data_IF_477455961788
#
_entry.id   IF_477455961788
#
_cell.length_a   1.000
_cell.length_b   1.000
_cell.length_c   1.000
_cell.angle_alpha   90.00
_cell.angle_beta   90.00
_cell.angle_gamma   90.00
#
_symmetry.space_group_name_H-M   'P 1'
#
loop_
_entity.id
_entity.type
_entity.pdbx_description
1 polymer ?
#
# COMPACT_ATOMS: atom_id res chain seq x y z
N UNK A 1 37.67 23.35 11.33
CA UNK A 1 37.25 21.63 11.04
C UNK A 1 38.28 20.83 10.37
N UNK A 2 38.79 20.10 10.64
CA UNK A 2 39.53 19.19 10.35
C UNK A 2 39.22 18.32 8.91
N UNK A 3 40.09 17.90 7.76
CA UNK A 3 39.43 17.28 6.63
C UNK A 3 38.73 16.60 6.86
N UNK A 4 39.06 15.00 7.81
CA UNK A 4 37.97 14.09 8.66
C UNK A 4 36.71 14.63 9.13
N UNK A 5 36.57 16.12 9.39
CA UNK A 5 35.46 16.33 10.27
C UNK A 5 34.08 16.50 8.69
N UNK A 6 35.11 17.34 7.95
CA UNK A 6 34.27 17.61 6.49
C UNK A 6 33.79 16.25 5.52
N UNK A 7 34.90 15.75 5.61
CA UNK A 7 34.31 14.28 4.74
C UNK A 7 33.36 13.25 5.58
N UNK A 8 33.25 13.37 6.87
CA UNK A 8 31.76 12.99 7.67
C UNK A 8 30.84 13.28 7.40
N UNK A 9 31.07 14.96 7.55
CA UNK A 9 29.74 15.82 7.03
C UNK A 9 29.31 15.69 5.80
N UNK A 10 30.17 15.67 4.79
CA UNK A 10 29.50 15.45 3.34
C UNK A 10 28.98 14.53 3.38
N UNK A 11 29.43 12.82 3.75
CA UNK A 11 29.05 11.95 3.98
C UNK A 11 27.63 11.59 4.96
N UNK A 12 27.44 12.54 5.71
CA UNK A 12 26.42 12.00 6.64
C UNK A 12 25.42 13.25 5.65
N UNK A 13 25.78 14.48 5.06
CA UNK A 13 24.59 15.18 3.87
C UNK A 13 24.12 14.13 2.67
N UNK A 14 25.13 13.12 2.23
CA UNK A 14 24.89 13.03 0.64
C UNK A 14 23.97 11.42 1.34
N UNK A 15 24.04 11.05 2.62
CA UNK A 15 22.95 10.18 3.15
C UNK A 15 22.05 10.78 3.65
N UNK A 16 21.62 11.85 3.80
CA UNK A 16 20.30 12.61 4.44
C UNK A 16 19.23 12.89 3.43
N UNK A 17 20.11 13.31 1.96
CA UNK A 17 19.55 13.10 0.82
C UNK A 17 19.19 12.11 0.20
N UNK A 18 19.78 11.06 0.27
CA UNK A 18 19.29 9.62 0.02
C UNK A 18 18.22 8.87 0.74
N UNK A 19 18.26 9.72 1.88
CA UNK A 19 17.01 8.90 2.57
C UNK A 19 15.79 9.51 2.19
N UNK A 20 15.87 10.99 2.40
CA UNK A 20 14.31 11.96 1.55
C UNK A 20 14.25 11.45 0.78
N UNK A 21 15.00 11.27 -0.39
CA UNK A 21 14.87 10.62 -1.38
C UNK A 21 14.04 9.71 -1.60
N UNK A 22 14.20 8.77 -0.70
CA UNK A 22 13.93 7.18 -0.80
C UNK A 22 12.62 7.11 0.00
N UNK A 23 12.29 8.04 0.77
CA UNK A 23 10.75 8.39 1.69
C UNK A 23 10.10 8.97 0.80
N UNK A 24 10.37 9.52 -0.78
CA UNK A 24 9.69 10.85 -1.12
C UNK A 24 8.92 9.41 -2.12
N UNK A 25 10.64 8.32 -2.82
CA UNK A 25 9.84 7.40 -3.43
C UNK A 25 9.10 6.35 -3.41
N UNK A 26 9.53 6.27 -1.93
CA UNK A 26 8.41 4.99 -1.23
C UNK A 26 6.87 5.93 -1.73
N UNK A 27 6.66 6.72 -0.91
CA UNK A 27 5.31 7.33 -0.98
C UNK A 27 4.58 7.56 -2.12
N UNK A 28 5.32 7.77 -3.20
CA UNK A 28 5.32 8.00 -4.97
C UNK A 28 4.70 6.41 -5.19
N UNK A 29 5.55 5.70 -5.34
CA UNK A 29 5.22 4.55 -5.90
C UNK A 29 4.57 3.77 -5.15
N UNK A 30 4.60 3.76 -3.96
CA UNK A 30 3.19 2.57 -3.42
C UNK A 30 1.70 3.15 -3.12
N UNK A 31 1.83 4.27 -2.64
CA UNK A 31 0.52 5.17 -1.94
C UNK A 31 -0.66 4.78 -3.67
N UNK A 32 -0.09 5.13 -4.69
CA UNK A 32 -0.87 5.00 -5.49
C UNK A 32 -1.22 3.48 -5.52
N UNK A 33 -0.61 2.37 -5.98
CA UNK A 33 -1.14 1.27 -5.93
C UNK A 33 -1.90 0.95 -4.69
N UNK A 34 -2.16 1.15 -3.44
CA UNK A 34 -3.08 0.76 -2.38
C UNK A 34 -4.39 1.45 -2.71
N UNK A 35 -4.13 2.64 -3.73
CA UNK A 35 -5.54 3.16 -3.90
C UNK A 35 -6.24 2.67 -4.75
N UNK A 36 -5.09 2.17 -5.95
CA UNK A 36 -5.74 1.31 -6.86
C UNK A 36 -6.35 -0.07 -6.25
N UNK A 37 -5.99 -0.68 -5.55
CA UNK A 37 -6.16 -1.94 -5.17
C UNK A 37 -7.44 -1.56 -4.48
N UNK A 38 -7.82 -0.74 -3.32
CA UNK A 38 -8.66 -0.36 -3.06
C UNK A 38 -10.00 0.15 -3.65
N UNK A 39 -9.45 0.46 -5.07
CA UNK A 39 -10.52 1.12 -6.10
C UNK A 39 -11.24 -0.51 -6.73
N UNK A 40 -10.29 -1.25 -7.05
CA UNK A 40 -10.54 -2.62 -7.84
C UNK A 40 -11.57 -3.55 -6.85
N UNK A 41 -11.01 -3.55 -5.05
CA UNK A 41 -11.45 -4.13 -4.12
C UNK A 41 -13.11 -3.80 -4.11
N UNK A 42 -13.14 -2.43 -3.95
CA UNK A 42 -14.55 -1.86 -4.01
C UNK A 42 -15.55 -2.06 -4.93
N UNK A 43 -15.22 -2.05 -6.67
CA UNK A 43 -15.58 -2.66 -7.83
C UNK A 43 -16.17 -3.96 -7.47
N UNK A 44 -14.97 -4.85 -6.88
CA UNK A 44 -15.44 -6.76 -7.07
C UNK A 44 -16.62 -6.46 -5.95
N UNK A 45 -16.43 -6.26 -4.73
CA UNK A 45 -17.66 -5.82 -3.16
C UNK A 45 -18.92 -5.52 -4.06
N UNK A 46 -18.94 -4.65 -5.11
CA UNK A 46 -20.17 -4.08 -5.74
C UNK A 46 -20.63 -4.90 -6.47
N UNK A 47 -19.72 -6.28 -7.23
CA UNK A 47 -20.22 -6.76 -8.42
C UNK A 47 -20.75 -8.24 -7.51
N UNK A 48 -20.20 -8.19 -6.57
CA UNK A 48 -20.59 -9.79 -5.42
C UNK A 48 -22.02 -8.89 -4.67
N UNK A 49 -22.21 -7.73 -4.11
CA UNK A 49 -23.66 -7.18 -3.84
C UNK A 49 -24.63 -7.72 -5.29
N UNK A 50 -24.02 -6.93 -5.49
CA UNK A 50 -25.25 -7.07 -7.30
C UNK A 50 -25.43 -8.73 -7.70
N UNK A 51 -24.46 -9.25 -7.70
CA UNK A 51 -24.46 -10.63 -8.19
C UNK A 51 -25.61 -11.25 -6.71
N UNK A 52 -25.29 -10.80 -5.29
CA UNK A 52 -26.02 -11.82 -4.47
C UNK A 52 -27.64 -11.38 -4.95
N UNK A 53 -28.36 -10.05 -5.32
CA UNK A 53 -29.68 -9.68 -5.45
C UNK A 53 -29.88 -10.36 -7.13
N UNK A 54 -29.11 -10.55 -8.00
CA UNK A 54 -29.18 -11.75 -9.33
C UNK A 54 -29.40 -13.36 -8.41
N UNK A 55 -28.51 -13.34 -7.66
CA UNK A 55 -28.97 -14.97 -7.42
C UNK A 55 -30.44 -14.96 -6.48
N UNK A 56 -30.44 -13.94 -5.76
CA UNK A 56 -32.36 -14.20 -5.43
C UNK A 56 -33.57 -13.58 -6.60
N UNK A 57 -32.97 -13.15 -7.42
CA UNK A 57 -34.19 -13.22 -8.59
C UNK A 57 -34.46 -14.65 -9.55
N UNK A 58 -32.91 -15.16 -9.39
CA UNK A 58 -32.82 -16.41 -10.00
C UNK A 58 -33.54 -17.38 -8.65
N UNK A 59 -33.51 -17.02 -7.77
CA UNK A 59 -34.13 -18.51 -6.80
C UNK A 59 -35.65 -18.01 -6.74
N UNK A 60 -36.18 -17.17 -6.60
CA UNK A 60 -37.63 -16.55 -6.90
C UNK A 60 -38.00 -17.11 -8.30
N UNK A 61 -37.19 -17.10 -9.71
CA UNK A 61 -37.24 -17.81 -10.20
C UNK A 61 -37.34 -19.56 -10.52
N UNK A 62 -36.73 -19.89 -9.89
CA UNK A 62 -36.40 -21.56 -9.49
C UNK A 62 -37.92 -21.88 -8.82
N UNK A 63 -38.54 -21.57 -7.72
CA UNK A 63 -39.86 -21.22 -7.56
C UNK A 63 -40.83 -21.33 -7.69
N UNK A 64 -41.23 -20.35 -9.06
CA UNK A 64 -41.69 -20.00 -9.99
C UNK A 64 -41.95 -21.57 -11.06
N UNK A 65 -40.82 -21.42 -11.69
CA UNK A 65 -40.62 -22.75 -12.45
C UNK A 65 -40.96 -24.19 -11.70
N UNK A 66 -40.78 -24.67 -10.60
CA UNK A 66 -41.66 -25.48 -9.92
C UNK A 66 -42.55 -25.86 -9.71
N UNK A 67 -43.78 -24.31 -9.54
CA UNK A 67 -44.69 -24.37 -9.71
C UNK A 67 -45.82 -24.38 -10.69
N UNK A 68 -45.12 -23.33 -11.98
CA UNK A 68 -45.57 -23.17 -12.87
C UNK A 68 -45.69 -24.16 -14.22
N UNK A 69 -44.61 -25.10 -14.17
CA UNK A 69 -44.93 -26.12 -15.27
C UNK A 69 -45.10 -27.55 -14.69
N UNK A 70 -46.05 -27.58 -13.32
CA UNK A 70 -46.81 -28.82 -13.50
C UNK A 70 -48.00 -29.06 -13.48
N UNK A 71 -48.27 -30.22 -13.98
CA UNK A 71 -49.52 -29.79 -15.17
C UNK A 71 -50.84 -29.60 -14.33
N UNK A 72 -51.24 -30.01 -12.77
CA UNK A 72 -51.79 -29.35 -11.61
C UNK A 72 -51.48 -28.33 -11.71
N UNK A 73 -51.01 -27.31 -11.80
CA UNK A 73 -51.36 -25.54 -12.20
C UNK A 73 -51.69 -25.45 -13.30
N UNK A 74 -51.32 -25.87 -14.18
CA UNK A 74 -51.82 -25.77 -15.69
C UNK A 74 -53.92 -26.01 -15.57
N UNK A 75 -53.98 -27.41 -14.96
CA UNK A 75 -55.54 -27.65 -15.25
C UNK A 75 -56.16 -27.21 -13.68
N UNK A 76 -55.50 -26.64 -12.61
CA UNK A 76 -56.44 -25.50 -11.82
C UNK A 76 -56.76 -24.04 -12.55
N UNK A 77 -56.06 -23.62 -13.84
CA UNK A 77 -55.95 -22.79 -14.33
C UNK A 77 -57.09 -22.76 -15.05
N UNK A 78 -57.98 -23.94 -15.85
CA UNK A 78 -58.32 -24.74 -16.60
C UNK A 78 -59.85 -25.03 -16.26
N UNK A 79 -60.22 -25.68 -14.87
CA UNK A 79 -60.83 -26.62 -14.49
C UNK A 79 -61.30 -26.44 -13.00
N UNK A 80 -60.17 -25.14 -12.44
CA UNK A 80 -60.84 -24.76 -11.19
C UNK A 80 -60.80 -25.83 -10.27
N UNK A 81 -60.00 -26.03 -9.43
CA UNK A 81 -59.37 -27.23 -8.65
C UNK A 81 -59.68 -26.18 -7.55
N UNK A 82 -60.46 -26.60 -6.60
CA UNK A 82 -60.14 -26.11 -4.65
C UNK A 82 -59.29 -26.47 -4.13
N UNK A 83 -59.31 -28.19 -4.25
CA UNK A 83 -58.07 -28.98 -3.44
C UNK A 83 -56.70 -28.62 -3.35
N UNK A 84 -56.46 -28.62 -5.09
CA UNK A 84 -54.94 -27.09 -5.24
C UNK A 84 -54.78 -25.84 -4.20
N UNK A 85 -55.89 -25.36 -4.60
CA UNK A 85 -55.42 -23.78 -3.96
C UNK A 85 -55.28 -24.43 -2.37
N UNK A 86 -55.82 -25.04 -1.60
CA UNK A 86 -55.43 -25.59 0.17
C UNK A 86 -54.22 -26.12 0.22
N UNK A 87 -54.03 -26.70 -0.94
CA UNK A 87 -52.01 -27.45 -0.84
C UNK A 87 -50.94 -26.32 -1.27
N UNK A 88 -51.86 -25.65 -2.17
CA UNK A 88 -50.45 -24.89 -2.74
C UNK A 88 -50.38 -23.19 -2.18
N UNK A 89 -51.53 -22.94 -1.31
CA UNK A 89 -51.38 -22.13 -0.99
C UNK A 89 -51.75 -21.60 0.95
N UNK A 90 -50.76 -23.13 1.07
CA UNK A 90 -50.08 -22.84 2.97
C UNK A 90 -49.05 -21.29 3.15
N UNK A 91 -49.83 -20.89 4.22
CA UNK A 91 -48.65 -19.76 4.97
C UNK A 91 -47.43 -19.72 5.11
N UNK A 92 -47.09 -21.22 5.25
CA UNK A 92 -46.21 -21.69 5.80
C UNK A 92 -45.72 -22.26 4.57
N UNK A 93 -45.82 -22.17 3.43
CA UNK A 93 -44.80 -22.47 2.02
C UNK A 93 -44.20 -21.08 1.34
N UNK A 94 -45.24 -19.81 2.34
CA UNK A 94 -44.38 -18.31 2.06
C UNK A 94 -43.22 -18.21 2.64
N UNK A 95 -43.14 -18.48 3.62
CA UNK A 95 -42.24 -18.16 4.69
C UNK A 95 -41.17 -18.84 4.82
N UNK A 96 -41.38 -20.34 4.74
CA UNK A 96 -39.94 -21.28 3.97
C UNK A 96 -39.41 -20.84 3.00
N UNK A 97 -40.31 -20.75 1.43
CA UNK A 97 -39.69 -20.07 0.58
C UNK A 97 -38.93 -18.82 0.49
N UNK A 98 -39.73 -17.86 1.38
CA UNK A 98 -39.21 -16.10 1.86
C UNK A 98 -39.87 -15.71 0.79
N UNK A 99 -41.28 -16.03 0.41
CA UNK A 99 -42.12 -15.41 -0.98
C UNK A 99 -42.81 -14.71 0.23
N UNK A 100 -43.02 -13.24 -0.73
CA UNK A 100 -43.94 -12.34 0.10
C UNK A 100 -45.21 -11.95 -0.53
N UNK A 101 -45.40 -12.31 -2.09
CA UNK A 101 -46.21 -12.70 -2.95
C UNK A 101 -46.49 -13.70 -3.97
N UNK A 102 -47.46 -14.28 -3.96
CA UNK A 102 -47.72 -15.74 -4.86
C UNK A 102 -48.70 -15.97 -5.40
N UNK A 103 -49.33 -15.65 -6.51
CA UNK A 103 -50.37 -15.50 -7.26
C UNK A 103 -50.78 -15.98 -8.58
N UNK A 104 -51.51 -16.78 -9.03
CA UNK A 104 -51.97 -17.31 -10.23
C UNK A 104 -52.78 -16.11 -10.96
N UNK A 105 -52.37 -15.68 -11.99
CA UNK A 105 -53.16 -14.56 -12.75
C UNK A 105 -53.66 -15.10 -14.05
N UNK A 106 -54.74 -14.96 -14.49
CA UNK A 106 -55.62 -15.31 -15.57
C UNK A 106 -55.22 -14.60 -17.26
N UNK A 107 -55.69 -14.57 -17.87
CA UNK A 107 -55.72 -14.21 -19.38
C UNK A 107 -55.52 -12.67 -19.39
N UNK A 108 -56.70 -12.34 -18.36
CA UNK A 108 -56.65 -11.17 -18.30
C UNK A 108 -55.88 -10.38 -17.45
N UNK A 109 -54.72 -11.28 -16.56
CA UNK A 109 -54.20 -10.63 -15.64
C UNK A 109 -54.82 -10.57 -13.82
N UNK A 110 -56.59 -10.98 -14.31
CA UNK A 110 -56.91 -11.52 -12.81
C UNK A 110 -56.25 -11.69 -11.65
N UNK A 111 -56.04 -11.72 -10.82
CA UNK A 111 -55.79 -12.98 -9.93
C UNK A 111 -56.94 -14.06 -9.89
N UNK A 112 -56.77 -15.08 -9.98
CA UNK A 112 -57.96 -16.38 -9.97
C UNK A 112 -57.86 -16.97 -8.64
N UNK A 113 -56.16 -16.97 -7.93
CA UNK A 113 -55.68 -16.99 -6.46
C UNK A 113 -54.80 -16.64 -6.37
N UNK A 114 -54.57 -16.10 -5.02
CA UNK A 114 -53.22 -15.37 -4.66
C UNK A 114 -53.06 -15.39 -2.99
N UNK A 115 -51.67 -15.46 -2.29
CA UNK A 115 -51.40 -15.46 -1.34
C UNK A 115 -50.18 -14.70 -0.62
N UNK A 116 -50.57 -13.59 -0.07
CA UNK A 116 -49.49 -12.79 0.42
C UNK A 116 -49.30 -12.64 1.88
N UNK A 117 -47.87 -12.23 2.15
CA UNK A 117 -47.61 -12.65 3.77
C UNK A 117 -46.01 -11.29 3.74
N UNK A 118 -46.66 -10.31 4.92
CA UNK A 118 -45.42 -9.60 5.62
C UNK A 118 -44.20 -10.84 6.11
N UNK A 119 -43.14 -10.64 5.75
CA UNK A 119 -42.22 -11.97 5.99
C UNK A 119 -41.36 -11.55 6.93
N UNK A 120 -40.96 -10.08 7.35
CA UNK A 120 -40.65 -9.17 8.49
C UNK A 120 -41.28 -9.00 9.53
N UNK A 121 -42.57 -8.90 9.51
CA UNK A 121 -43.65 -9.17 10.78
C UNK A 121 -44.12 -10.68 10.80
N UNK A 122 -43.83 -11.84 9.53
CA UNK A 122 -44.57 -13.26 9.87
C UNK A 122 -45.88 -13.10 10.21
N UNK A 123 -46.90 -11.91 9.37
CA UNK A 123 -48.42 -11.66 9.55
C UNK A 123 -48.85 -11.83 8.16
N UNK A 124 -49.83 -12.56 7.42
CA UNK A 124 -50.58 -12.59 6.42
C UNK A 124 -50.47 -10.97 5.62
N UNK A 125 -50.80 -11.12 4.44
CA UNK A 125 -50.99 -9.76 4.05
C UNK A 125 -52.16 -10.14 2.86
N UNK A 126 -52.67 -8.94 2.02
CA UNK A 126 -53.41 -9.32 0.97
C UNK A 126 -52.78 -9.04 -0.08
N UNK A 127 -53.23 -9.30 -1.50
CA UNK A 127 -52.58 -9.28 -2.89
C UNK A 127 -52.54 -7.53 -3.30
N UNK A 128 -53.84 -7.25 -2.68
CA UNK A 128 -54.17 -5.47 -2.43
C UNK A 128 -53.08 -4.70 -2.26
N UNK A 129 -52.36 -5.07 -1.52
CA UNK A 129 -51.99 -4.40 -0.64
C UNK A 129 -50.52 -4.10 -1.40
N UNK A 130 -50.09 -4.96 -1.63
CA UNK A 130 -48.77 -4.38 -3.06
C UNK A 130 -49.08 -4.02 -4.30
N UNK A 131 -50.56 -4.42 -4.78
CA UNK A 131 -50.90 -4.12 -6.31
C UNK A 131 -52.90 -3.56 -6.50
N UNK A 132 -52.61 -2.22 -5.42
CA UNK A 132 -54.01 -1.95 -5.06
C UNK A 132 -54.35 -1.73 -6.30
N UNK A 133 -54.29 -0.89 -7.66
CA UNK A 133 -54.64 -1.01 -8.93
C UNK A 133 -55.09 -2.48 -9.73
N UNK A 134 -54.71 -3.53 -9.12
CA UNK A 134 -54.12 -5.00 -9.68
C UNK A 134 -53.17 -4.43 -11.14
N UNK A 135 -52.97 -5.63 -12.08
CA UNK A 135 -52.25 -5.67 -12.65
C UNK A 135 -52.80 -5.37 -14.05
N UNK A 136 -52.97 -4.07 -14.07
CA UNK A 136 -53.92 -3.89 -15.52
C UNK A 136 -53.16 -3.85 -16.64
N UNK A 137 -54.00 -3.66 -17.92
CA UNK A 137 -52.88 -3.34 -18.95
C UNK A 137 -51.50 -2.30 -19.27
N UNK A 138 -51.92 -1.66 -18.86
CA UNK A 138 -51.10 -0.17 -18.23
C UNK A 138 -49.82 -0.94 -17.20
N UNK A 139 -50.11 -1.40 -16.62
CA UNK A 139 -49.17 -2.25 -15.85
C UNK A 139 -48.31 -2.54 -15.96
N UNK A 140 -46.62 -2.28 -15.80
CA UNK A 140 -45.19 -2.33 -15.89
C UNK A 140 -45.04 -3.79 -15.75
N UNK A 141 -45.52 -4.65 -15.22
CA UNK A 141 -45.51 -6.18 -15.53
C UNK A 141 -46.14 -6.98 -16.76
N UNK A 142 -47.43 -6.45 -17.17
CA UNK A 142 -48.37 -6.61 -18.10
C UNK A 142 -47.41 -6.25 -19.56
N UNK A 143 -46.99 -5.04 -19.84
CA UNK A 143 -46.19 -3.86 -20.59
C UNK A 143 -44.90 -5.60 -20.76
N UNK A 144 -44.34 -5.84 -19.79
CA UNK A 144 -43.30 -6.55 -19.66
C UNK A 144 -43.17 -7.56 -20.33
N UNK A 145 -44.28 -8.48 -20.20
CA UNK A 145 -45.40 -9.70 -20.21
C UNK A 145 -45.17 -10.02 -22.24
N UNK A 146 -45.45 -8.23 -22.41
CA UNK A 146 -45.94 -8.30 -23.96
C UNK A 146 -44.28 -8.79 -24.70
N UNK A 147 -43.47 -7.54 -24.29
CA UNK A 147 -41.58 -8.30 -24.63
C UNK A 147 -41.25 -9.59 -24.51
N UNK A 148 -42.02 -10.38 -23.11
CA UNK A 148 -41.32 -11.77 -23.01
C UNK A 148 -42.11 -12.41 -22.41
N UNK A 149 -42.13 -13.67 -22.95
CA UNK A 149 -42.65 -14.88 -22.30
C UNK A 149 -42.82 -15.19 -20.79
N UNK A 150 -41.29 -14.94 -20.15
CA UNK A 150 -40.76 -15.37 -18.53
C UNK A 150 -39.78 -13.91 -18.65
N UNK A 151 -40.09 -13.53 -17.36
CA UNK A 151 -39.31 -12.25 -17.38
C UNK A 151 -38.70 -11.98 -15.12
N UNK A 152 -37.78 -11.72 -15.07
CA UNK A 152 -37.53 -11.57 -13.56
C UNK A 152 -36.94 -10.21 -13.43
N UNK A 153 -37.35 -9.15 -12.46
CA UNK A 153 -36.60 -8.32 -12.44
C UNK A 153 -37.12 -7.65 -10.97
N UNK A 154 -36.87 -6.00 -10.96
CA UNK A 154 -37.35 -5.44 -10.00
C UNK A 154 -38.18 -4.64 -10.11
N UNK A 155 -39.36 -4.17 -9.33
CA UNK A 155 -40.30 -3.06 -9.51
C UNK A 155 -40.47 -1.96 -8.11
N UNK A 156 -41.44 -1.60 -8.19
CA UNK A 156 -41.72 -0.76 -6.99
C UNK A 156 -42.94 -0.63 -7.06
N UNK A 157 -43.46 -1.18 -5.49
CA UNK A 157 -44.80 -0.92 -4.97
C UNK A 157 -45.11 -0.43 -3.89
N UNK A 158 -46.68 -0.30 -3.27
CA UNK A 158 -46.73 0.79 -2.41
C UNK A 158 -45.76 -0.18 -0.79
N UNK A 159 -45.42 -1.18 -0.53
CA UNK A 159 -44.98 -1.97 0.47
C UNK A 159 -43.40 -1.47 0.18
N UNK A 160 -42.53 -0.70 -1.22
CA UNK A 160 -41.46 -0.85 -1.15
C UNK A 160 -40.81 -1.12 -2.40
N UNK A 161 -40.05 -1.67 -2.71
CA UNK A 161 -39.06 -2.68 -3.86
C UNK A 161 -39.43 -3.80 -3.50
N UNK A 162 -39.91 -4.33 -4.76
CA UNK A 162 -40.16 -5.80 -4.70
C UNK A 162 -39.14 -6.44 -5.53
N UNK A 163 -38.14 -7.92 -5.51
CA UNK A 163 -38.01 -9.08 -6.18
C UNK A 163 -38.95 -9.35 -6.93
N UNK A 164 -39.02 -9.71 -8.33
CA UNK A 164 -40.18 -10.48 -9.32
C UNK A 164 -39.60 -11.36 -10.00
N UNK A 165 -40.13 -12.98 -10.22
CA UNK A 165 -40.51 -13.40 -10.98
C UNK A 165 -41.78 -13.20 -11.39
N UNK A 166 -42.17 -13.45 -13.33
CA UNK A 166 -43.65 -13.38 -13.42
C UNK A 166 -42.87 -14.24 -14.95
N UNK A 167 -44.16 -15.14 -15.41
CA UNK A 167 -43.92 -15.51 -16.85
C UNK A 167 -45.49 -16.78 -16.72
N UNK A 168 -45.51 -16.97 -18.16
CA UNK A 168 -46.47 -17.81 -18.54
C UNK A 168 -46.46 -19.23 -17.63
N UNK A 169 -48.05 -19.70 -17.20
CA UNK A 169 -48.47 -21.25 -16.69
C UNK A 169 -48.13 -22.13 -18.00
N UNK A 170 -46.99 -23.55 -18.32
CA UNK A 170 -46.94 -24.27 -19.13
C UNK A 170 -47.12 -25.76 -19.15
N UNK A 171 -48.32 -26.18 -19.56
CA UNK A 171 -48.07 -28.27 -19.21
C UNK A 171 -46.57 -28.66 -19.17
N UNK A 172 -46.57 -29.32 -18.67
CA UNK A 172 -45.69 -30.28 -18.71
C UNK A 172 -44.90 -30.77 -20.19
N UNK A 173 -45.53 -31.29 -21.03
CA UNK A 173 -45.28 -31.02 -22.29
C UNK A 173 -45.49 -30.16 -23.14
N UNK A 174 -44.12 -29.19 -23.27
CA UNK A 174 -43.97 -27.78 -23.98
C UNK A 174 -44.40 -28.65 -25.29
N UNK A 175 -44.55 -29.44 -26.32
CA UNK A 175 -44.69 -29.68 -27.47
C UNK A 175 -45.83 -30.51 -27.78
N UNK A 176 -47.06 -30.18 -26.70
CA UNK A 176 -48.20 -30.17 -26.80
C UNK A 176 -48.99 -28.94 -27.68
N UNK A 177 -49.06 -29.05 -28.67
CA UNK A 177 -50.03 -28.45 -29.77
C UNK A 177 -51.47 -27.93 -29.61
N UNK A 178 -51.97 -28.68 -28.35
CA UNK A 178 -53.28 -28.30 -28.26
C UNK A 178 -53.32 -27.29 -26.57
N UNK A 179 -52.28 -27.22 -26.05
CA UNK A 179 -51.27 -26.58 -25.13
C UNK A 179 -51.83 -24.94 -24.95
N UNK A 180 -53.04 -24.49 -24.83
CA UNK A 180 -53.53 -22.95 -24.48
C UNK A 180 -52.79 -21.98 -23.45
N UNK A 181 -53.09 -20.66 -24.30
CA UNK A 181 -51.97 -19.43 -22.70
C UNK A 181 -53.81 -19.44 -22.13
N UNK A 182 -53.03 -20.38 -20.86
CA UNK A 182 -54.17 -19.98 -19.55
C UNK A 182 -53.76 -19.39 -18.69
N UNK A 183 -52.78 -18.45 -18.63
CA UNK A 183 -52.44 -17.27 -17.64
C UNK A 183 -50.89 -17.80 -17.18
N UNK A 184 -50.76 -16.56 -16.27
CA UNK A 184 -49.20 -16.50 -15.69
C UNK A 184 -49.16 -16.63 -14.19
N UNK A 185 -48.21 -16.95 -13.88
CA UNK A 185 -47.72 -17.28 -12.54
C UNK A 185 -46.46 -15.85 -11.87
N UNK A 186 -47.24 -15.79 -10.64
CA UNK A 186 -46.10 -14.50 -10.42
C UNK A 186 -45.65 -14.82 -9.14
N UNK A 187 -44.49 -14.65 -8.78
CA UNK A 187 -44.06 -14.61 -7.34
C UNK A 187 -43.25 -13.33 -7.47
N UNK A 188 -42.95 -12.84 -6.02
CA UNK A 188 -42.81 -11.92 -5.31
C UNK A 188 -41.94 -11.86 -4.23
N UNK A 189 -40.60 -11.14 -3.87
CA UNK A 189 -40.28 -10.97 -2.67
C UNK A 189 -39.86 -9.54 -2.13
N UNK A 190 -40.32 -8.70 -0.86
CA UNK A 190 -39.92 -7.43 -1.07
C UNK A 190 -38.68 -7.63 -0.20
N UNK A 191 -38.30 -6.00 -0.97
CA UNK A 191 -36.71 -5.96 -0.54
C UNK A 191 -37.12 -4.92 0.84
N UNK A 192 -37.34 -5.76 2.10
CA UNK A 192 -37.65 -5.65 3.38
C UNK A 192 -36.31 -5.29 4.25
N UNK A 193 -35.75 -4.78 5.37
CA UNK A 193 -34.47 -5.20 6.09
C UNK A 193 -33.54 -6.24 6.46
N UNK A 194 -35.27 -7.10 6.80
CA UNK A 194 -34.42 -8.61 6.79
C UNK A 194 -33.78 -9.10 5.35
N UNK A 195 -34.51 -8.87 4.14
CA UNK A 195 -33.60 -9.33 2.98
C UNK A 195 -32.27 -8.65 3.21
N UNK A 196 -32.71 -7.29 3.38
CA UNK A 196 -30.80 -6.93 3.03
C UNK A 196 -29.97 -7.79 4.64
N UNK A 197 -30.53 -7.50 5.71
CA UNK A 197 -29.33 -8.53 6.47
C UNK A 197 -29.40 -9.62 5.91
N UNK A 198 -30.05 -10.56 4.95
CA UNK A 198 -29.73 -11.71 4.92
C UNK A 198 -28.40 -11.62 3.66
N UNK A 199 -28.91 -10.27 2.69
CA UNK A 199 -27.99 -10.16 1.68
C UNK A 199 -25.97 -9.89 2.15
N UNK A 200 -26.21 -9.13 3.39
CA UNK A 200 -25.33 -8.64 4.34
C UNK A 200 -24.39 -10.23 4.61
N UNK A 201 -25.18 -10.64 5.30
CA UNK A 201 -24.28 -11.62 6.05
C UNK A 201 -24.01 -12.62 4.96
N UNK A 202 -24.24 -13.51 3.91
CA UNK A 202 -24.67 -13.74 2.74
C UNK A 202 -23.06 -13.78 2.40
N UNK A 203 -22.92 -12.06 1.91
CA UNK A 203 -21.54 -11.44 0.68
C UNK A 203 -20.48 -11.15 2.41
N UNK A 204 -21.31 -10.91 3.41
CA UNK A 204 -19.80 -10.65 4.44
C UNK A 204 -19.73 -8.71 4.26
N UNK A 205 -20.80 -7.99 3.81
CA UNK A 205 -20.25 -6.97 2.78
C UNK A 205 -21.17 -5.68 3.66
N UNK A 206 -21.05 -4.57 3.97
CA UNK A 206 -21.81 -3.70 4.44
C UNK A 206 -22.68 -2.97 2.99
N UNK A 207 -23.57 -2.97 2.62
CA UNK A 207 -24.56 -2.79 1.74
C UNK A 207 -26.00 -2.80 2.05
N UNK A 208 -26.75 -1.85 1.32
CA UNK A 208 -27.94 -0.69 1.51
C UNK A 208 -28.65 -0.81 0.14
N UNK A 209 -29.72 -0.77 0.06
CA UNK A 209 -30.65 -0.59 -0.98
C UNK A 209 -31.47 0.77 -0.72
N UNK A 210 -31.24 1.51 -1.42
CA UNK A 210 -32.31 3.14 -1.17
C UNK A 210 -33.24 3.33 -2.72
N UNK A 211 -34.70 3.64 -2.55
CA UNK A 211 -35.27 3.52 -3.83
C UNK A 211 -34.89 4.91 -4.26
N UNK A 212 -34.81 4.90 -4.89
CA UNK A 212 -35.04 6.48 -6.36
C UNK A 212 -36.19 6.81 -6.34
N UNK A 213 -36.50 7.90 -5.35
CA UNK A 213 -37.39 8.93 -5.25
C UNK A 213 -37.39 10.39 -6.34
N UNK A 214 -37.29 10.25 -7.78
CA UNK A 214 -37.38 11.08 -9.00
C UNK A 214 -35.93 11.67 -9.46
N UNK A 215 -36.22 12.10 -10.22
CA UNK A 215 -35.08 12.75 -10.69
C UNK A 215 -33.62 13.21 -10.16
N UNK A 216 -32.89 12.10 -10.58
CA UNK A 216 -31.13 11.88 -10.09
C UNK A 216 -30.93 10.14 -9.83
N UNK A 217 -31.61 9.76 -11.22
CA UNK A 217 -30.91 8.71 -11.55
C UNK A 217 -29.05 8.25 -11.35
N UNK A 218 -28.68 7.50 -10.62
CA UNK A 218 -27.37 7.12 -10.82
C UNK A 218 -26.96 6.90 -11.71
N UNK A 219 -25.91 6.85 -12.39
CA UNK A 219 -25.32 6.00 -13.42
C UNK A 219 -25.64 4.79 -13.33
N UNK A 220 -26.21 3.78 -14.15
CA UNK A 220 -25.92 2.53 -14.42
C UNK A 220 -24.48 1.99 -14.01
N UNK A 221 -23.57 2.43 -14.11
CA UNK A 221 -22.10 2.45 -14.05
C UNK A 221 -21.78 2.51 -12.32
N UNK A 222 -21.39 1.69 -11.53
CA UNK A 222 -20.77 1.92 -10.36
C UNK A 222 -20.24 3.20 -10.32
N UNK A 223 -20.43 4.27 -9.72
CA UNK A 223 -19.46 5.86 -9.05
C UNK A 223 -19.11 5.19 -8.22
N UNK A 224 -17.53 5.59 -8.06
CA UNK A 224 -16.31 5.49 -6.67
C UNK A 224 -16.74 6.86 -5.90
N UNK A 225 -17.12 6.72 -4.64
CA UNK A 225 -16.93 8.11 -3.66
C UNK A 225 -15.78 7.50 -2.61
N UNK A 226 -14.54 8.48 -2.57
CA UNK A 226 -13.67 8.40 -1.33
C UNK A 226 -13.90 9.03 -0.18
N UNK A 227 -14.12 8.23 1.10
CA UNK A 227 -14.52 9.35 2.15
C UNK A 227 -13.35 8.64 3.22
N UNK A 228 -13.07 9.60 4.02
CA UNK A 228 -12.38 8.93 5.07
C UNK A 228 -12.55 7.39 6.03
N UNK A 229 -11.78 6.46 5.96
CA UNK A 229 -11.82 5.43 6.19
C UNK A 229 -12.52 4.76 4.90
N UNK A 230 -13.55 4.80 4.23
CA UNK A 230 -14.17 3.97 3.47
C UNK A 230 -14.17 4.67 2.20
N UNK A 231 -14.15 3.54 0.97
CA UNK A 231 -14.89 3.76 -0.33
C UNK A 231 -15.90 3.39 -0.29
N UNK A 232 -16.89 3.90 -0.96
CA UNK A 232 -18.11 3.79 -1.07
C UNK A 232 -18.45 3.65 -2.91
N UNK A 233 -18.87 2.72 -3.04
CA UNK A 233 -19.39 2.14 -4.69
C UNK A 233 -20.70 2.40 -4.84
N UNK A 234 -21.66 2.59 -5.20
CA UNK A 234 -22.43 3.39 -5.75
C UNK A 234 -23.21 2.99 -7.10
N UNK A 235 -24.26 1.99 -7.44
CA UNK A 235 -24.55 1.84 -8.49
C UNK A 235 -26.47 1.82 -8.92
N UNK A 236 -26.33 1.99 -10.07
CA UNK A 236 -28.27 1.65 -10.09
C UNK A 236 -28.53 0.62 -9.88
N UNK A 237 -29.96 0.14 -9.61
CA UNK A 237 -30.81 -1.16 -10.12
C UNK A 237 -31.40 -0.91 -10.79
N UNK A 238 -31.64 -1.72 -11.62
CA UNK A 238 -32.20 -1.66 -12.61
C UNK A 238 -34.35 -1.90 -12.59
N UNK A 239 -34.96 -1.02 -12.85
CA UNK A 239 -36.40 -2.01 -13.05
C UNK A 239 -36.54 -3.09 -14.13
N UNK A 240 -37.81 -3.34 -14.33
CA UNK A 240 -38.18 -4.45 -14.97
C UNK A 240 -38.83 -4.06 -16.38
N UNK A 241 -38.76 -2.21 -16.12
CA UNK A 241 -38.67 -1.40 -17.83
C UNK A 241 -36.90 -0.69 -18.25
N UNK A 242 -35.82 -1.70 -17.39
CA UNK A 242 -34.93 -1.08 -18.07
C UNK A 242 -34.40 0.47 -17.03
N UNK A 243 -35.72 0.98 -16.37
CA UNK A 243 -35.19 2.24 -15.78
C UNK A 243 -34.39 2.15 -14.30
N UNK A 244 -33.68 2.93 -14.01
CA UNK A 244 -33.04 2.91 -12.90
C UNK A 244 -34.34 3.36 -11.66
N UNK A 245 -34.69 2.03 -10.64
CA UNK A 245 -35.61 2.76 -9.37
C UNK A 245 -34.74 2.69 -7.87
N UNK A 246 -33.95 2.28 -8.08
CA UNK A 246 -32.86 2.10 -6.60
C UNK A 246 -31.71 2.32 -6.70
N UNK A 247 -31.29 2.64 -5.88
CA UNK A 247 -29.66 2.26 -5.54
C UNK A 247 -29.11 1.55 -4.60
N UNK A 248 -28.32 0.57 -5.22
CA UNK A 248 -27.18 -0.25 -4.44
C UNK A 248 -25.80 0.70 -3.84
N UNK A 249 -25.72 0.89 -2.89
CA UNK A 249 -24.45 1.16 -2.42
C UNK A 249 -23.57 0.12 -1.74
N UNK A 250 -22.26 0.10 -1.89
CA UNK A 250 -21.70 -0.71 -1.08
C UNK A 250 -20.41 -0.09 -0.25
N UNK A 251 -20.59 0.04 1.16
CA UNK A 251 -18.81 0.74 1.99
C UNK A 251 -17.94 -0.78 2.17
N UNK A 252 -17.15 -0.25 1.60
CA UNK A 252 -15.49 -0.76 1.81
C UNK A 252 -14.06 -0.51 2.50
N UNK A 253 -14.11 -1.15 4.01
CA UNK A 253 -13.34 -0.50 4.43
C UNK A 253 -11.73 -0.26 3.79
N UNK A 254 -11.00 1.12 4.35
CA UNK A 254 -9.99 1.52 3.53
C UNK A 254 -8.61 1.00 4.26
N UNK A 255 -8.47 0.14 5.04
CA UNK A 255 -7.06 -0.92 5.90
C UNK A 255 -6.49 -1.14 5.32
N UNK A 256 -6.43 -1.20 3.85
CA UNK A 256 -5.30 -1.26 2.80
C UNK A 256 -4.04 0.03 3.19
N UNK A 257 -4.83 1.23 2.59
CA UNK A 257 -4.04 2.19 2.75
C UNK A 257 -3.35 2.73 4.21
N UNK A 258 -4.31 2.38 5.11
CA UNK A 258 -3.69 2.80 6.72
C UNK A 258 -2.64 1.77 6.74
N UNK A 259 -2.75 0.35 6.84
CA UNK A 259 -1.89 -0.34 6.79
C UNK A 259 -0.67 -0.21 6.11
N UNK A 260 -0.85 -0.38 4.96
CA UNK A 260 0.23 0.09 3.71
C UNK A 260 1.50 1.56 4.78
N UNK A 261 0.40 2.36 4.69
CA UNK A 261 1.03 3.84 5.77
C UNK A 261 2.02 3.31 6.62
N UNK A 262 1.31 2.46 7.30
CA UNK A 262 2.40 1.60 8.82
C UNK A 262 3.59 1.09 8.25
N UNK A 263 2.84 0.59 7.67
CA UNK A 263 4.54 -0.83 7.46
C UNK A 263 5.17 0.20 6.03
N UNK A 264 5.40 1.28 5.37
CA UNK A 264 6.22 2.03 4.85
C UNK A 264 7.02 2.49 6.06
N UNK A 265 6.00 3.23 6.65
CA UNK A 265 6.55 3.97 8.45
C UNK A 265 7.62 3.20 8.92
N UNK A 266 7.33 1.86 9.13
CA UNK A 266 8.11 0.95 9.65
C UNK A 266 9.29 0.59 9.09
N UNK A 267 9.16 0.11 8.11
CA UNK A 267 9.81 -0.15 7.14
C UNK A 267 10.96 0.74 6.73
N UNK A 268 10.62 2.54 6.34
CA UNK A 268 11.81 3.66 6.27
C UNK A 268 12.15 3.72 7.57
N UNK A 269 12.04 3.41 8.71
CA UNK A 269 12.50 3.47 10.24
C UNK A 269 13.17 2.84 10.53
N UNK A 270 13.71 1.51 10.16
CA UNK A 270 14.21 0.60 10.06
C UNK A 270 15.29 0.74 9.13
N UNK A 271 14.94 0.96 7.60
CA UNK A 271 16.09 1.51 6.73
C UNK A 271 17.18 2.45 7.60
N UNK A 272 16.51 3.42 7.91
CA UNK A 272 17.16 5.02 8.69
C UNK A 272 17.78 4.78 9.30
N UNK A 273 17.29 3.55 10.59
CA UNK A 273 18.14 2.63 11.54
C UNK A 273 19.32 2.14 10.98
N UNK A 274 19.02 1.08 10.01
CA UNK A 274 20.57 0.81 9.64
C UNK A 274 21.38 1.67 8.87
N UNK A 275 21.06 2.33 7.92
CA UNK A 275 21.92 3.65 7.66
C UNK A 275 22.46 4.46 8.52
N UNK A 276 21.87 4.22 9.56
CA UNK A 276 22.85 5.43 10.09
C UNK A 276 23.82 4.74 11.63
N UNK A 277 23.67 3.28 11.40
CA UNK A 277 24.24 2.32 12.04
C UNK A 277 25.40 2.05 11.64
N UNK A 278 25.30 1.88 10.29
CA UNK A 278 26.43 1.89 9.36
C UNK A 278 27.16 3.07 9.06
N UNK A 279 26.42 4.37 8.92
CA UNK A 279 27.50 5.74 9.13
C UNK A 279 28.19 5.29 10.27
N UNK A 280 27.76 5.32 11.41
CA UNK A 280 27.95 5.19 12.82
C UNK A 280 29.57 3.82 12.43
N UNK A 281 29.31 2.59 12.46
CA UNK A 281 30.26 2.08 12.21
C UNK A 281 31.21 2.35 11.17
N UNK A 282 31.28 2.92 10.29
CA UNK A 282 32.03 3.19 9.36
C UNK A 282 32.96 4.59 9.54
N UNK A 283 31.74 5.32 10.58
CA UNK A 283 33.02 6.65 11.00
C UNK A 283 33.72 5.89 12.81
N UNK A 284 33.53 5.17 13.06
CA UNK A 284 34.21 4.59 14.17
C UNK A 284 35.93 3.65 13.42
N UNK A 285 35.13 2.89 12.30
CA UNK A 285 36.75 2.37 11.59
C UNK A 285 37.30 3.43 10.81
N UNK A 286 36.90 4.31 10.24
CA UNK A 286 37.72 5.30 9.67
C UNK A 286 38.59 5.70 11.06
N UNK A 287 37.99 5.95 11.86
CA UNK A 287 38.65 6.43 13.20
C UNK A 287 39.44 6.04 14.08
N UNK A 288 39.39 5.10 14.49
CA UNK A 288 40.33 4.09 14.73
C UNK A 288 41.14 3.48 13.74
N UNK A 289 41.11 2.77 12.81
CA UNK A 289 41.63 2.44 11.89
C UNK A 289 43.44 3.36 11.17
N UNK A 290 42.49 4.26 10.57
CA UNK A 290 43.00 5.53 9.59
C UNK A 290 43.57 6.67 10.35
N UNK A 291 42.86 7.23 11.11
CA UNK A 291 42.72 8.49 11.81
C UNK A 291 43.70 8.32 12.90
N UNK A 292 43.16 7.95 13.32
CA UNK A 292 44.14 7.99 14.87
C UNK A 292 45.84 7.13 15.06
N UNK A 293 45.99 6.55 14.35
CA UNK A 293 47.47 6.48 13.82
C UNK A 293 48.20 7.64 13.14
N UNK A 294 47.47 7.86 11.80
CA UNK A 294 48.00 9.31 11.20
C UNK A 294 48.12 10.48 12.49
N UNK A 295 47.18 10.47 13.29
CA UNK A 295 47.70 11.36 14.11
C UNK A 295 48.74 11.41 14.94
N UNK A 296 48.69 10.14 16.13
CA UNK A 296 50.25 9.64 16.35
C UNK A 296 51.75 10.05 15.98
N UNK A 297 51.73 9.29 14.12
CA UNK A 297 52.29 9.40 13.33
C UNK A 297 52.86 11.34 13.04
N UNK A 298 52.22 12.55 13.01
CA UNK A 298 52.38 13.31 12.97
C UNK A 298 52.63 14.29 14.06
N UNK A 299 52.29 13.63 14.93
CA UNK A 299 52.16 14.36 16.64
C UNK A 299 53.85 13.98 16.80
N UNK A 300 54.70 12.59 16.11
CA UNK A 300 55.92 12.10 16.37
C UNK A 300 56.96 13.73 15.57
N UNK A 301 56.01 13.62 14.42
CA UNK A 301 56.73 14.39 13.44
C UNK A 301 56.87 15.95 13.93
N UNK A 302 56.07 16.45 14.84
CA UNK A 302 55.70 18.22 15.33
C UNK A 302 56.31 18.32 16.93
N UNK A 303 57.27 17.46 17.05
CA UNK A 303 58.01 17.37 18.02
C UNK A 303 59.77 17.95 17.64
N UNK A 304 60.40 19.07 17.71
CA UNK A 304 61.55 19.26 16.10
C UNK A 304 63.07 18.92 17.27
N UNK A 305 62.61 18.93 18.84
CA UNK A 305 64.07 19.15 19.46
C UNK A 305 64.37 17.72 20.02
N UNK A 306 63.55 16.70 19.48
CA UNK A 306 64.50 15.49 19.32
C UNK A 306 63.67 14.32 18.92
N UNK A 307 63.73 13.18 17.82
CA UNK A 307 62.81 12.41 17.54
C UNK A 307 63.14 11.21 18.21
N UNK A 308 62.11 10.94 19.17
CA UNK A 308 61.86 10.07 20.82
C UNK A 308 61.61 8.89 19.38
N UNK A 309 62.41 8.42 18.45
CA UNK A 309 62.56 7.46 17.56
C UNK A 309 61.84 5.91 18.14
N UNK A 310 62.08 5.95 19.61
CA UNK A 310 61.57 4.90 20.50
C UNK A 310 60.20 4.80 21.35
N UNK A 311 59.32 6.11 20.79
CA UNK A 311 58.01 5.84 21.51
C UNK A 311 57.04 5.22 19.15
N UNK A 312 57.85 4.82 18.12
CA UNK A 312 57.74 4.65 17.11
C UNK A 312 57.36 2.87 16.89
N UNK A 313 58.12 1.75 17.93
CA UNK A 313 57.90 0.79 17.60
C UNK A 313 56.68 0.01 17.27
N UNK A 314 55.75 0.92 17.87
CA UNK A 314 54.19 0.33 17.17
C UNK A 314 54.06 0.31 15.50
N UNK A 315 54.61 0.65 14.94
CA UNK A 315 54.46 1.64 13.57
C UNK A 315 55.38 -0.54 12.82
N UNK A 316 56.23 -0.86 13.44
CA UNK A 316 57.22 -1.64 12.53
C UNK A 316 56.08 -3.02 12.31
N UNK A 317 55.60 -3.19 12.86
CA UNK A 317 54.89 -4.21 12.25
C UNK A 317 53.86 -4.08 11.67
N UNK A 318 53.55 -2.86 10.97
CA UNK A 318 52.28 -2.67 10.01
C UNK A 318 52.47 -2.76 8.84
N UNK A 319 51.39 -3.99 7.82
CA UNK A 319 51.91 -4.17 6.75
C UNK A 319 51.03 -3.27 5.29
N UNK A 320 50.53 -2.27 6.09
CA UNK A 320 49.55 -1.27 5.52
C UNK A 320 50.31 -0.11 4.92
N UNK A 321 49.23 0.73 4.09
CA UNK A 321 50.04 1.47 3.28
C UNK A 321 50.77 2.88 4.08
N UNK A 322 49.88 2.85 5.55
CA UNK A 322 50.80 3.74 6.52
C UNK A 322 51.82 3.28 7.09
N UNK A 323 52.32 1.84 7.17
CA UNK A 323 53.38 0.65 7.42
C UNK A 323 54.30 1.22 6.44
N UNK A 324 54.02 1.50 5.41
CA UNK A 324 54.89 1.74 3.89
C UNK A 324 55.51 3.40 4.35
N UNK A 325 54.50 3.88 4.45
CA UNK A 325 54.95 5.59 4.96
C UNK A 325 55.63 5.68 6.20
N UNK A 326 55.68 4.71 7.12
CA UNK A 326 56.72 4.94 8.07
C UNK A 326 57.83 4.77 8.04
N UNK A 327 58.33 3.71 7.07
CA UNK A 327 59.57 2.98 6.89
C UNK A 327 60.17 4.20 5.71
N UNK A 328 59.37 4.89 4.94
CA UNK A 328 60.24 5.77 4.49
C UNK A 328 60.28 6.73 5.07
N UNK A 329 59.64 7.28 5.95
CA UNK A 329 60.36 8.44 7.03
C UNK A 329 60.79 8.41 8.23
N UNK A 330 61.23 7.04 8.66
CA UNK A 330 62.42 6.65 9.49
C UNK A 330 64.05 6.48 8.43
N UNK A 331 63.74 6.00 7.32
CA UNK A 331 64.76 6.10 6.31
C UNK A 331 65.02 7.59 5.59
N UNK A 332 64.14 8.73 5.92
CA UNK A 332 64.70 10.23 5.53
C UNK A 332 64.98 10.77 6.97
N UNK A 333 64.67 10.46 8.52
CA UNK A 333 65.05 10.61 9.58
C UNK A 333 66.80 10.16 10.00
N UNK A 334 66.87 8.70 9.61
CA UNK A 334 68.03 8.46 9.23
C UNK A 334 69.33 9.06 8.62
N UNK A 335 68.99 9.47 7.53
CA UNK A 335 70.04 9.88 6.60
C UNK A 335 70.06 11.84 6.83
N UNK A 336 69.06 12.59 7.53
CA UNK A 336 69.10 13.82 8.45
C UNK A 336 70.23 13.51 9.84
N UNK A 337 69.67 12.58 10.78
CA UNK A 337 70.59 12.40 11.88
C UNK A 337 72.18 12.25 10.76
N UNK A 338 72.30 11.30 10.02
CA UNK A 338 73.73 10.89 9.77
C UNK A 338 74.37 12.25 9.05
N UNK A 339 73.48 13.39 8.20
CA UNK A 339 74.06 14.48 7.83
C UNK A 339 74.40 15.77 8.80
N UNK A 340 73.52 15.69 9.64
CA UNK A 340 74.07 16.26 11.00
C UNK A 340 75.28 15.73 11.68
N UNK A 341 75.17 14.59 12.26
CA UNK A 341 76.56 13.92 12.61
C UNK A 341 77.51 14.34 11.90
N UNK A 342 77.59 13.81 10.94
CA UNK A 342 78.79 14.24 9.85
C UNK A 342 78.84 16.00 9.88
N UNK A 343 78.34 16.95 9.73
CA UNK A 343 78.33 18.68 9.94
C UNK A 343 79.18 18.69 10.89
N UNK A 344 78.31 18.23 12.16
CA UNK A 344 78.68 18.49 13.47
C UNK A 344 80.76 17.96 13.70
N UNK A 345 81.52 16.91 13.02
CA UNK A 345 82.08 16.35 13.29
C UNK A 345 83.43 16.99 12.17
N UNK A 346 82.74 17.61 10.98
CA UNK A 346 83.19 18.33 9.81
C UNK A 346 83.18 19.94 10.30
N UNK A 347 82.27 20.37 11.32
CA UNK A 347 82.79 21.65 12.07
C UNK A 347 83.72 21.81 13.16
N UNK A 348 83.60 20.22 13.95
CA UNK A 348 84.69 20.39 15.09
C UNK A 348 86.54 19.60 13.89
N UNK A 349 86.61 19.16 13.11
CA UNK A 349 87.51 18.86 11.98
C UNK A 349 88.07 20.24 11.86
N UNK A 350 87.20 21.72 11.44
CA UNK A 350 87.51 22.75 10.95
C UNK A 350 88.00 23.49 11.75
N UNK A 351 87.33 23.73 13.23
CA UNK A 351 87.59 24.48 14.48
C UNK A 351 89.06 24.22 14.95
N UNK A 352 89.14 22.63 14.80
CA UNK A 352 90.61 22.08 15.59
C UNK A 352 91.66 22.40 14.34
N UNK A 353 91.49 22.67 13.39
CA UNK A 353 92.40 22.90 12.76
C UNK A 353 92.60 24.58 12.06
N UNK A 354 91.38 25.33 12.30
CA UNK A 354 91.36 27.02 12.44
C UNK A 354 92.25 27.27 13.74
N UNK A 355 92.00 26.41 15.23
CA UNK A 355 92.77 26.95 16.44
C UNK A 355 94.56 26.26 15.88
N UNK A 356 94.63 25.58 15.03
CA UNK A 356 95.97 25.28 15.27
C UNK A 356 96.94 26.17 14.21
N UNK A 357 96.21 26.46 13.18
CA UNK A 357 96.88 27.65 12.56
C UNK A 357 96.29 28.85 12.46
N UNK A 358 95.69 29.45 13.87
CA UNK A 358 96.22 30.77 14.41
C UNK A 358 97.10 30.13 15.81
N UNK A 359 97.35 29.24 16.26
CA UNK A 359 98.64 29.51 17.00
C UNK A 359 100.27 29.35 16.67
N UNK A 360 99.84 28.67 15.39
CA UNK A 360 100.98 28.75 14.04
C UNK A 360 101.04 29.82 13.85
N UNK A 361 100.37 30.31 13.52
CA UNK A 361 100.54 32.29 13.01
C UNK A 361 101.04 33.03 14.41
N UNK A 362 100.26 33.22 15.27
CA UNK A 362 100.61 33.42 16.50
C UNK A 362 102.11 33.16 17.06
N UNK A 363 102.87 32.20 16.67
CA UNK A 363 104.07 31.76 17.33
C UNK A 363 105.21 32.22 16.51
N UNK A 364 104.56 32.30 15.04
CA UNK A 364 105.50 32.70 13.89
C UNK A 364 105.62 34.40 14.24
N UNK A 365 104.45 35.00 14.67
CA UNK A 365 104.55 36.39 15.14
C UNK A 365 104.74 36.98 16.10
N UNK A 366 105.33 36.02 16.93
CA UNK A 366 105.82 35.91 18.42
C UNK A 366 107.12 35.90 17.60
N UNK A 367 107.96 34.80 17.23
CA UNK A 367 109.11 34.59 16.51
C UNK A 367 109.86 35.65 15.89
N UNK A 368 108.64 36.36 14.99
CA UNK A 368 109.39 37.39 13.78
C UNK A 368 109.48 38.56 15.10
N UNK A 369 108.59 39.07 16.37
CA UNK A 369 108.65 40.10 17.27
C UNK A 369 109.99 39.72 17.96
N UNK A 370 110.06 38.75 18.41
CA UNK A 370 111.79 38.46 19.17
C UNK A 370 112.25 38.63 17.94
N UNK A 371 112.62 38.12 16.39
CA UNK A 371 114.06 38.49 15.77
C UNK A 371 113.66 39.78 15.70
N UNK A 372 113.22 40.33 15.18
CA UNK A 372 113.03 42.06 15.18
C UNK A 372 113.36 42.87 16.48
N UNK A 373 113.00 42.67 17.49
CA UNK A 373 113.69 42.87 18.72
C UNK A 373 114.92 42.37 18.90
N UNK A 374 115.35 41.47 18.93
CA UNK A 374 117.01 40.76 18.87
C UNK A 374 117.73 41.78 17.45
N UNK A 375 117.51 41.66 16.95
CA UNK A 375 117.87 43.01 15.58
C UNK A 375 118.07 44.18 15.64
N UNK A 376 116.39 44.28 16.52
CA UNK A 376 117.05 46.10 16.91
C UNK A 376 117.88 46.66 18.22
N UNK A 377 118.26 44.91 18.98
CA UNK A 377 119.28 45.41 19.57
C UNK A 377 120.64 45.31 19.25
N UNK A 378 120.25 44.67 18.36
CA UNK A 378 122.35 44.65 17.66
C UNK A 378 122.37 45.54 16.83
N UNK A 379 121.35 46.58 16.16
CA UNK A 379 121.59 47.52 15.53
C UNK A 379 122.10 48.92 16.02
N UNK A 380 121.32 48.94 17.52
CA UNK A 380 121.60 49.93 18.50
C UNK A 380 122.98 50.10 19.88
N UNK A 381 123.59 48.81 19.38
CA UNK A 381 124.79 48.59 20.12
C UNK A 381 126.19 49.05 18.60
N UNK A 382 126.95 49.84 18.92
CA UNK A 382 127.98 50.00 17.84
C UNK A 382 128.90 49.23 18.10
#
# INVERSE_FOLDING_TARGET
MRITDKLLLSLGMIFAVLAAAMGVALDQAIRPRFEQLEKQRALTDYETASNAIRRELSHLNSFRVDYGEWTTSYRFMVEGDPDFISSAFAESTLFSAGVSVFGFLGTDHVPKASIAADLSRRMPARFEDFFPDGIGPQHPLTRARERARRFNGILTTPKGLMLISYGAITPNDPDDPAAEYVGDLLVGRIVDPALIDLLRSQTNLDLEITPLAGDGAPALAPALTFAEGVVVASGALSGIDGNPIARLTVRTPRDLTALGARTLKTAFLLTLLLLTLGLGALAFLVRGVAILPLRRLASALGRTDRPEIGRLSTFESRRDELGVLYRAFEELFGKIAAAQGALERKVEERTRALSQAVETAEAASRAKSDFIANMSHEIRTP
#
